data_IF_472049600380
#
_entry.id   IF_472049600380
#
_cell.length_a   1.000
_cell.length_b   1.000
_cell.length_c   1.000
_cell.angle_alpha   90.00
_cell.angle_beta   90.00
_cell.angle_gamma   90.00
#
_symmetry.space_group_name_H-M   'P 1'
#
loop_
_entity.id
_entity.type
_entity.pdbx_description
1 polymer ?
#
# COMPACT_ATOMS: atom_id res chain seq x y z
N UNK A 1 -40.24 6.01 -8.33
CA UNK A 1 -38.98 6.90 -7.01
C UNK A 1 -38.59 5.42 -6.04
N UNK A 2 -37.52 4.90 -6.28
CA UNK A 2 -37.46 3.55 -5.59
C UNK A 2 -35.69 4.17 -5.22
N UNK A 3 -35.37 3.96 -4.03
CA UNK A 3 -34.25 4.22 -3.52
C UNK A 3 -32.96 3.41 -3.81
N UNK A 4 -31.70 3.68 -4.29
CA UNK A 4 -30.89 2.58 -4.54
C UNK A 4 -30.66 1.41 -3.62
N UNK A 5 -31.54 0.14 -3.60
CA UNK A 5 -31.55 -0.73 -2.04
C UNK A 5 -30.16 -0.61 -2.10
N UNK A 6 -29.20 -0.12 -0.91
CA UNK A 6 -28.03 -1.01 -0.25
C UNK A 6 -27.84 -2.01 0.07
N UNK A 7 -27.23 -2.72 -1.38
CA UNK A 7 -27.48 -4.20 -1.46
C UNK A 7 -26.33 -4.77 0.08
N UNK A 8 -27.27 -5.13 0.92
CA UNK A 8 -25.44 -6.10 1.86
C UNK A 8 -24.74 -6.24 1.29
N UNK A 9 -23.46 -5.83 1.04
CA UNK A 9 -22.47 -7.03 0.77
C UNK A 9 -22.41 -8.02 1.53
N UNK A 10 -22.91 -9.10 1.30
CA UNK A 10 -22.68 -11.04 2.15
C UNK A 10 -21.56 -11.36 1.60
N UNK A 11 -21.08 -11.06 2.80
CA UNK A 11 -19.04 -11.89 2.63
C UNK A 11 -20.06 -13.27 2.09
N UNK A 12 -19.40 -13.78 1.26
CA UNK A 12 -19.28 -15.30 0.76
C UNK A 12 -17.83 -16.21 2.00
N UNK A 13 -18.95 -17.42 1.79
CA UNK A 13 -17.73 -18.32 2.66
C UNK A 13 -16.42 -18.35 1.98
N UNK A 14 -16.02 -17.82 1.57
CA UNK A 14 -14.41 -18.39 0.43
C UNK A 14 -14.13 -16.98 1.00
N UNK A 15 -14.73 -15.79 0.68
CA UNK A 15 -14.05 -14.58 1.24
C UNK A 15 -13.89 -14.71 2.58
N UNK A 16 -14.68 -14.97 3.73
CA UNK A 16 -14.28 -15.16 4.95
C UNK A 16 -13.55 -16.45 5.19
N UNK A 17 -13.15 -17.16 4.63
CA UNK A 17 -12.23 -18.14 4.73
C UNK A 17 -10.72 -17.28 4.08
N UNK A 18 -10.99 -17.10 3.48
CA UNK A 18 -9.60 -16.10 2.80
C UNK A 18 -9.37 -15.10 3.31
N UNK A 19 -10.34 -13.95 4.25
CA UNK A 19 -9.76 -13.35 5.34
C UNK A 19 -9.22 -13.66 6.58
N UNK A 20 -9.96 -15.11 7.06
CA UNK A 20 -9.46 -15.65 8.05
C UNK A 20 -7.94 -16.57 7.75
N UNK A 21 -7.64 -16.63 6.47
CA UNK A 21 -6.25 -17.31 6.72
C UNK A 21 -5.58 -16.28 6.35
N UNK A 22 -5.29 -14.34 5.72
CA UNK A 22 -5.21 -13.86 5.89
C UNK A 22 -4.40 -13.42 7.29
N UNK A 23 -5.45 -13.19 8.21
CA UNK A 23 -5.44 -12.66 9.23
C UNK A 23 -4.26 -14.05 10.27
N UNK A 24 -4.88 -15.11 10.08
CA UNK A 24 -3.51 -15.76 10.72
C UNK A 24 -2.22 -16.29 10.14
N UNK A 25 -2.65 -15.77 8.75
CA UNK A 25 -0.73 -16.00 8.38
C UNK A 25 -0.38 -14.26 9.13
N UNK A 26 -0.79 -13.33 9.03
CA UNK A 26 0.04 -12.16 10.09
C UNK A 26 0.01 -12.39 11.19
N UNK A 27 -0.55 -12.79 12.33
CA UNK A 27 -0.89 -13.41 13.51
C UNK A 27 0.41 -14.56 14.00
N UNK A 28 0.58 -15.42 12.87
CA UNK A 28 1.90 -15.90 13.11
C UNK A 28 2.66 -15.43 12.79
N UNK A 29 3.26 -14.35 11.53
CA UNK A 29 4.39 -13.80 11.63
C UNK A 29 4.32 -12.72 13.14
N UNK A 30 3.67 -12.42 13.28
CA UNK A 30 3.80 -11.44 14.88
C UNK A 30 4.62 -12.48 15.83
N UNK A 31 4.04 -13.70 15.73
CA UNK A 31 4.02 -14.38 17.17
C UNK A 31 5.84 -15.41 16.25
N UNK A 32 5.81 -15.39 15.02
CA UNK A 32 7.36 -15.58 14.79
C UNK A 32 8.71 -14.41 15.26
N UNK A 33 8.47 -13.20 14.86
CA UNK A 33 8.72 -11.90 14.70
C UNK A 33 9.25 -12.17 16.37
N UNK A 34 8.19 -12.30 17.37
CA UNK A 34 8.70 -11.43 18.78
C UNK A 34 9.38 -12.73 19.42
N UNK A 35 9.08 -14.32 18.79
CA UNK A 35 9.85 -14.98 19.35
C UNK A 35 11.51 -15.86 19.24
N UNK A 36 11.62 -15.16 17.17
CA UNK A 36 12.80 -14.92 17.29
C UNK A 36 13.67 -13.92 17.85
N UNK A 37 13.08 -13.12 17.98
CA UNK A 37 13.54 -11.72 18.73
C UNK A 37 13.81 -11.81 20.44
N UNK A 38 12.48 -12.80 21.52
CA UNK A 38 13.23 -13.33 22.54
C UNK A 38 14.16 -14.35 22.25
N UNK A 39 14.02 -14.98 21.59
CA UNK A 39 15.17 -16.16 20.53
C UNK A 39 16.81 -15.47 20.85
N UNK A 40 16.75 -14.64 20.63
CA UNK A 40 18.23 -13.70 20.21
C UNK A 40 18.28 -13.38 21.32
N UNK A 41 17.77 -12.80 22.33
CA UNK A 41 17.98 -11.96 23.60
C UNK A 41 18.11 -12.55 24.40
N UNK A 42 18.03 -13.73 24.49
CA UNK A 42 17.98 -15.14 25.72
C UNK A 42 16.81 -14.41 26.71
N UNK A 43 16.10 -14.32 26.32
CA UNK A 43 14.29 -13.92 26.89
C UNK A 43 14.31 -12.48 27.07
N UNK A 44 12.88 -12.46 28.27
CA UNK A 44 12.58 -11.15 28.68
C UNK A 44 13.98 -10.74 29.45
N UNK A 45 14.45 -11.16 30.18
CA UNK A 45 15.79 -10.75 31.04
C UNK A 45 16.97 -10.29 30.17
N UNK A 46 17.13 -10.64 28.92
CA UNK A 46 18.29 -10.53 28.27
C UNK A 46 17.58 -9.36 27.44
N UNK A 47 16.40 -8.91 27.20
CA UNK A 47 16.46 -7.61 26.27
C UNK A 47 16.40 -6.68 26.63
N UNK A 48 16.88 -5.91 27.50
CA UNK A 48 17.91 -4.99 28.06
C UNK A 48 17.55 -3.85 27.07
N UNK A 49 18.64 -3.03 26.72
CA UNK A 49 18.64 -2.09 25.54
C UNK A 49 18.17 -2.47 25.13
N UNK A 50 17.98 -3.86 24.28
CA UNK A 50 17.17 -4.19 22.86
C UNK A 50 15.63 -4.34 23.04
N UNK A 51 15.09 -4.21 23.90
CA UNK A 51 13.84 -3.64 24.19
C UNK A 51 13.44 -2.58 23.71
N UNK A 52 14.09 -1.58 23.96
CA UNK A 52 13.63 0.00 23.34
C UNK A 52 13.73 -0.21 21.97
N UNK A 53 15.43 -0.54 21.28
CA UNK A 53 15.58 -0.72 20.11
C UNK A 53 14.07 -1.01 19.46
N UNK A 54 14.16 -2.78 19.54
CA UNK A 54 12.75 -3.36 19.09
C UNK A 54 11.63 -2.74 19.58
N UNK A 55 11.38 -1.90 20.48
CA UNK A 55 9.81 -1.66 20.70
C UNK A 55 9.78 -0.13 19.49
N UNK A 56 10.75 0.67 19.37
CA UNK A 56 11.08 1.83 18.54
C UNK A 56 11.02 1.37 17.24
N UNK A 57 11.48 0.25 16.69
CA UNK A 57 11.15 -0.61 15.45
C UNK A 57 10.11 -0.59 14.89
N UNK A 58 9.14 -1.37 15.81
CA UNK A 58 8.02 -1.95 15.95
C UNK A 58 6.70 -0.70 15.49
N UNK A 59 6.87 0.20 16.49
CA UNK A 59 6.33 1.46 16.81
C UNK A 59 6.60 2.36 15.45
N UNK A 60 7.40 2.71 14.84
CA UNK A 60 7.69 3.00 13.82
C UNK A 60 7.25 2.02 12.81
N UNK A 61 7.46 0.75 12.41
CA UNK A 61 6.82 0.37 11.42
C UNK A 61 5.45 0.18 11.69
N UNK A 62 4.56 0.03 12.48
CA UNK A 62 3.28 0.37 12.58
C UNK A 62 2.87 1.80 12.13
N UNK A 63 3.65 2.93 12.18
CA UNK A 63 3.32 3.96 11.68
C UNK A 63 3.43 4.10 10.45
N UNK A 64 4.28 3.94 9.59
CA UNK A 64 5.34 3.63 8.37
C UNK A 64 3.81 3.02 7.96
N UNK A 65 2.63 1.52 8.04
CA UNK A 65 2.34 1.78 7.37
C UNK A 65 0.86 1.92 7.11
N UNK A 66 1.05 3.49 7.66
CA UNK A 66 -0.16 4.23 7.90
C UNK A 66 0.30 5.41 6.74
N UNK A 67 1.48 5.64 6.18
CA UNK A 67 1.73 6.48 5.25
C UNK A 67 0.94 6.60 3.91
N UNK A 68 0.99 7.89 3.47
CA UNK A 68 -0.10 8.37 2.25
C UNK A 68 -0.01 7.76 1.41
N UNK A 69 0.96 7.28 0.74
CA UNK A 69 1.41 6.73 -0.30
C UNK A 69 0.74 4.90 -0.73
N UNK A 70 1.49 4.02 0.93
CA UNK A 70 0.42 3.30 1.17
C UNK A 70 -0.89 2.93 0.78
N UNK A 71 -1.56 4.03 1.32
CA UNK A 71 -3.15 4.26 1.26
C UNK A 71 -3.48 4.59 -0.19
N UNK A 72 -3.08 5.16 -0.46
CA UNK A 72 -3.26 5.44 -2.06
C UNK A 72 -2.93 4.69 -2.77
N UNK A 73 -2.05 3.79 -2.73
CA UNK A 73 -1.53 2.53 -3.63
C UNK A 73 -2.77 1.42 -3.58
N UNK A 74 -3.01 1.13 -2.39
CA UNK A 74 -4.45 0.39 -2.41
C UNK A 74 -5.47 1.11 -2.54
N UNK A 75 -5.91 2.01 -2.23
CA UNK A 75 -7.32 2.53 -2.94
C UNK A 75 -7.31 2.28 -4.32
N UNK A 76 -6.41 3.42 -4.81
CA UNK A 76 -6.17 3.00 -6.64
C UNK A 76 -6.35 1.57 -6.91
N UNK A 77 -5.76 0.52 -6.43
CA UNK A 77 -6.00 -0.53 -6.54
C UNK A 77 -7.17 -1.34 -6.93
N UNK A 78 -7.65 -1.02 -5.35
CA UNK A 78 -9.02 -1.07 -4.77
C UNK A 78 -10.15 -0.85 -6.28
N UNK A 79 -9.92 0.29 -6.57
CA UNK A 79 -10.92 0.80 -7.05
C UNK A 79 -10.60 -0.07 -8.73
N UNK A 80 -9.08 0.15 -8.91
CA UNK A 80 -9.41 -0.51 -10.25
C UNK A 80 -9.71 -1.95 -10.51
N UNK A 81 -9.96 -2.79 -9.39
CA UNK A 81 -10.68 -4.27 -9.39
C UNK A 81 -12.19 -3.89 -9.45
N UNK A 82 -12.56 -2.72 -8.47
CA UNK A 82 -13.94 -2.63 -8.49
C UNK A 82 -14.82 -2.01 -9.77
N UNK A 83 -14.21 -1.34 -10.17
CA UNK A 83 -14.07 -0.97 -11.89
C UNK A 83 -14.29 -2.04 -12.58
N UNK A 84 -13.66 -3.22 -12.56
CA UNK A 84 -13.62 -4.56 -13.22
C UNK A 84 -14.87 -5.48 -12.74
N UNK A 85 -15.60 -4.95 -11.88
CA UNK A 85 -16.27 -5.87 -11.28
C UNK A 85 -15.84 -6.99 -10.58
N UNK A 86 -14.45 -6.88 -9.73
CA UNK A 86 -13.71 -7.87 -9.17
C UNK A 86 -14.03 -7.05 -7.68
N UNK A 87 -13.67 -8.31 -6.56
CA UNK A 87 -13.88 -7.85 -5.19
C UNK A 87 -12.70 -7.91 -4.84
N UNK A 88 -11.99 -7.03 -4.23
CA UNK A 88 -10.76 -6.93 -3.93
C UNK A 88 -9.74 -7.18 -2.88
N UNK A 89 -10.48 -8.63 -2.16
CA UNK A 89 -10.15 -9.14 -1.20
C UNK A 89 -8.99 -9.47 -0.84
N UNK A 90 -8.06 -8.82 -0.46
CA UNK A 90 -6.39 -9.68 -0.14
C UNK A 90 -5.73 -7.98 -0.62
N UNK A 91 -6.25 -7.32 -1.24
CA UNK A 91 -5.09 -5.91 -1.99
C UNK A 91 -3.90 -5.82 -1.01
N UNK A 92 -4.49 -4.94 -0.12
CA UNK A 92 -3.74 -4.53 1.19
C UNK A 92 -2.90 -5.40 2.29
N UNK A 93 -3.07 -6.66 1.92
CA UNK A 93 -2.27 -7.99 2.24
C UNK A 93 -0.98 -8.21 1.47
N UNK A 94 -1.28 -8.45 0.04
CA UNK A 94 -0.41 -8.61 -1.28
C UNK A 94 0.77 -7.29 -1.39
N UNK A 95 -0.04 -6.19 -0.80
CA UNK A 95 0.68 -5.11 -1.37
C UNK A 95 1.87 -4.96 -0.02
N UNK A 96 1.44 -5.42 1.37
CA UNK A 96 2.09 -4.95 2.57
C UNK A 96 3.07 -5.98 2.50
N UNK A 97 3.06 -7.52 2.07
CA UNK A 97 4.10 -8.25 1.82
C UNK A 97 4.73 -8.28 0.95
N UNK A 98 4.88 -8.05 -0.60
CA UNK A 98 5.58 -7.48 -1.43
C UNK A 98 6.61 -6.31 -0.89
N UNK A 99 6.27 -5.42 -0.57
CA UNK A 99 6.74 -4.01 0.08
C UNK A 99 7.52 -4.43 1.28
N UNK A 100 7.37 -5.20 2.57
CA UNK A 100 7.70 -5.59 3.67
C UNK A 100 9.56 -6.70 3.26
N UNK A 101 9.09 -7.49 1.62
CA UNK A 101 9.70 -8.30 1.36
C UNK A 101 10.84 -7.59 0.82
N UNK A 102 10.53 -6.91 0.20
CA UNK A 102 12.13 -6.31 -0.38
C UNK A 102 12.83 -5.59 0.45
N UNK A 103 11.72 -4.66 1.93
CA UNK A 103 12.63 -3.78 2.81
C UNK A 103 13.20 -5.15 3.50
N UNK A 104 12.55 -6.09 3.89
CA UNK A 104 13.36 -6.96 4.81
C UNK A 104 14.83 -7.44 3.84
N UNK A 105 14.96 -7.85 2.97
CA UNK A 105 15.81 -8.15 1.99
C UNK A 105 17.19 -7.26 1.86
N UNK A 106 16.57 -6.22 1.40
CA UNK A 106 17.48 -5.05 1.63
C UNK A 106 18.24 -4.73 2.92
N UNK A 107 16.94 -4.54 3.91
CA UNK A 107 17.53 -4.42 5.24
C UNK A 107 19.04 -5.71 6.05
N UNK A 108 18.53 -6.68 4.98
CA UNK A 108 19.63 -7.95 5.58
C UNK A 108 20.95 -7.70 4.76
N UNK A 109 20.44 -7.15 3.40
CA UNK A 109 21.90 -7.27 2.24
C UNK A 109 22.53 -5.87 3.25
N UNK A 110 22.39 -4.76 3.53
CA UNK A 110 22.65 -3.40 4.12
C UNK A 110 23.58 -4.03 5.76
N UNK A 111 22.74 -5.32 6.46
CA UNK A 111 23.29 -5.95 7.73
C UNK A 111 24.95 -6.21 7.26
N UNK A 112 24.78 -7.21 6.06
CA UNK A 112 25.81 -8.30 6.23
C UNK A 112 27.22 -7.07 5.81
N UNK A 113 26.54 -6.63 4.87
CA UNK A 113 27.43 -5.31 4.11
C UNK A 113 27.92 -4.61 5.19
N UNK A 114 27.55 -3.86 6.23
CA UNK A 114 27.90 -2.99 7.12
C UNK A 114 28.83 -4.05 7.85
N UNK A 115 28.46 -5.17 8.23
CA UNK A 115 29.49 -6.14 9.42
C UNK A 115 30.86 -6.65 8.14
N UNK A 116 30.53 -6.67 6.87
CA UNK A 116 31.65 -6.58 5.97
C UNK A 116 32.83 -5.50 5.90
N UNK A 117 32.38 -4.43 5.78
CA UNK A 117 32.68 -3.37 5.55
C UNK A 117 33.58 -2.94 6.48
N UNK A 118 34.71 -2.67 6.58
CA UNK A 118 35.78 -1.89 7.24
C UNK A 118 35.64 -0.31 7.68
N UNK A 119 36.40 0.41 7.81
CA UNK A 119 36.31 2.01 8.08
C UNK A 119 36.25 2.94 6.50
N UNK A 120 35.16 2.49 5.59
CA UNK A 120 34.91 3.22 4.11
C UNK A 120 33.51 3.15 4.02
N UNK A 121 32.64 3.11 4.99
CA UNK A 121 30.87 3.22 4.76
C UNK A 121 30.26 4.71 4.95
N UNK A 122 31.36 5.39 5.78
CA UNK A 122 30.81 6.62 5.70
C UNK A 122 29.88 7.55 4.37
N UNK A 123 31.11 7.70 3.45
CA UNK A 123 30.84 8.16 2.35
C UNK A 123 29.96 8.10 1.44
N UNK A 124 29.75 6.14 1.06
CA UNK A 124 28.48 5.69 0.71
C UNK A 124 26.94 5.78 1.32
N UNK A 125 27.05 5.63 2.80
CA UNK A 125 26.02 6.46 3.45
C UNK A 125 25.55 7.38 3.69
N UNK A 126 26.10 8.48 2.75
CA UNK A 126 25.62 10.20 2.96
C UNK A 126 25.43 9.87 1.65
N UNK A 127 25.85 9.58 0.59
CA UNK A 127 25.39 9.90 -0.72
C UNK A 127 24.17 8.46 -1.19
N UNK A 128 24.38 7.18 -0.79
CA UNK A 128 23.37 6.53 -0.35
C UNK A 128 21.52 7.63 0.12
N UNK A 129 21.84 8.01 1.29
CA UNK A 129 20.95 8.42 1.86
C UNK A 129 20.51 9.62 0.94
N UNK A 130 21.26 11.04 1.00
CA UNK A 130 20.89 11.44 -0.27
C UNK A 130 20.46 11.44 -1.73
N UNK A 131 20.68 10.40 -2.52
CA UNK A 131 19.86 9.76 -3.34
C UNK A 131 18.40 9.32 -3.40
N UNK A 132 18.74 8.28 -2.22
CA UNK A 132 17.47 7.46 -2.15
C UNK A 132 16.00 8.88 -1.56
N UNK A 133 16.76 9.82 -0.48
CA UNK A 133 16.07 10.78 -0.21
C UNK A 133 15.00 11.82 -1.53
N UNK A 134 16.52 11.87 -2.89
CA UNK A 134 15.88 13.16 -3.67
C UNK A 134 14.81 11.47 -4.77
N UNK A 135 14.71 10.33 -4.95
CA UNK A 135 14.03 9.93 -5.59
C UNK A 135 13.06 9.31 -4.48
N UNK A 136 13.07 9.30 -3.16
CA UNK A 136 11.59 9.50 -2.93
C UNK A 136 10.93 10.98 -2.52
N UNK A 137 11.65 11.71 -2.64
CA UNK A 137 10.50 12.62 -2.86
C UNK A 137 9.85 13.16 -4.26
N UNK A 138 10.67 13.01 -5.52
CA UNK A 138 10.66 13.00 -6.86
C UNK A 138 9.11 12.18 -7.25
N UNK A 139 9.43 11.04 -6.35
CA UNK A 139 8.38 10.23 -6.86
C UNK A 139 7.07 10.74 -6.22
N UNK A 140 7.10 10.88 -4.75
CA UNK A 140 5.89 11.05 -4.10
C UNK A 140 5.25 12.21 -4.47
N UNK A 141 6.10 13.60 -5.12
CA UNK A 141 5.76 14.21 -5.19
C UNK A 141 4.71 14.14 -6.68
N UNK A 142 5.38 13.32 -7.77
CA UNK A 142 4.27 13.15 -8.61
C UNK A 142 3.25 12.39 -8.58
N UNK A 143 3.28 11.50 -7.69
CA UNK A 143 2.33 10.54 -7.35
C UNK A 143 0.87 11.60 -6.54
N UNK A 144 1.55 12.49 -5.47
CA UNK A 144 0.47 13.65 -5.44
C UNK A 144 -0.36 14.25 -6.54
N UNK A 145 0.80 15.07 -6.94
CA UNK A 145 0.31 15.83 -8.49
C UNK A 145 -0.86 15.17 -8.97
N UNK A 146 -0.50 13.57 -9.51
CA UNK A 146 -1.52 12.81 -10.13
C UNK A 146 -3.02 13.15 -9.76
N UNK A 147 -2.66 12.94 -8.26
CA UNK A 147 -3.78 12.46 -7.31
C UNK A 147 -4.62 13.62 -7.50
N UNK A 148 -3.53 14.80 -7.31
CA UNK A 148 -4.51 16.57 -7.22
C UNK A 148 -5.19 16.23 -8.41
N UNK A 149 -4.80 15.97 -9.30
CA UNK A 149 -5.30 16.21 -10.48
C UNK A 149 -6.54 15.66 -10.81
N UNK A 150 -6.61 14.26 -10.31
CA UNK A 150 -7.63 13.49 -10.22
C UNK A 150 -8.72 14.03 -9.46
N UNK A 151 -8.20 14.32 -8.11
CA UNK A 151 -9.31 15.19 -7.19
C UNK A 151 -9.86 16.43 -7.29
N UNK A 152 -8.68 16.95 -8.12
CA UNK A 152 -10.04 18.66 -9.14
C UNK A 152 -11.11 18.06 -9.76
N UNK A 153 -10.36 17.32 -10.80
CA UNK A 153 -11.66 16.36 -11.52
C UNK A 153 -12.74 16.04 -11.05
N UNK A 154 -12.94 14.71 -9.49
CA UNK A 154 -14.05 14.78 -9.02
C UNK A 154 -14.57 15.51 -8.49
N UNK A 155 -13.67 16.83 -7.93
CA UNK A 155 -14.75 17.78 -7.18
C UNK A 155 -15.37 18.83 -8.15
N UNK A 156 -14.80 18.38 -9.31
CA UNK A 156 -15.56 19.98 -10.55
C UNK A 156 -16.77 18.71 -10.98
N UNK A 157 -16.94 17.44 -11.10
CA UNK A 157 -17.56 16.75 -11.17
C UNK A 157 -18.91 16.94 -10.34
N UNK A 158 -18.44 16.50 -8.92
CA UNK A 158 -19.45 16.80 -7.67
C UNK A 158 -20.09 18.27 -7.63
N UNK A 159 -19.15 19.59 -7.61
CA UNK A 159 -20.13 20.74 -7.77
C UNK A 159 -20.88 20.82 -9.34
N UNK A 160 -21.12 19.95 -10.08
CA UNK A 160 -21.51 20.37 -11.52
C UNK A 160 -23.36 19.40 -11.14
N UNK A 161 -22.88 18.23 -10.54
CA UNK A 161 -24.37 17.70 -10.05
C UNK A 161 -24.95 18.63 -8.75
N UNK A 162 -24.23 19.13 -7.72
CA UNK A 162 -24.31 19.69 -6.26
C UNK A 162 -25.31 20.72 -7.38
N UNK A 163 -25.47 21.64 -8.10
CA UNK A 163 -25.78 22.55 -8.72
C UNK A 163 -26.84 22.04 -9.93
N UNK A 164 -27.13 20.83 -10.09
CA UNK A 164 -28.84 20.27 -10.94
C UNK A 164 -28.31 20.49 -12.43
N UNK A 165 -27.12 20.28 -12.85
CA UNK A 165 -26.44 20.77 -14.37
C UNK A 165 -26.02 19.95 -15.14
N UNK A 166 -26.15 18.21 -14.94
CA UNK A 166 -25.68 17.41 -15.16
C UNK A 166 -26.71 15.80 -15.02
N UNK A 167 -27.96 15.89 -16.14
CA UNK A 167 -27.91 14.42 -15.79
C UNK A 167 -27.52 12.85 -15.52
N UNK A 168 -27.68 12.12 -14.97
CA UNK A 168 -27.16 10.76 -14.30
C UNK A 168 -26.52 9.94 -15.64
N UNK A 169 -27.54 9.82 -16.38
CA UNK A 169 -26.84 9.24 -17.92
C UNK A 169 -25.67 10.18 -18.88
N UNK A 170 -25.42 11.69 -18.44
CA UNK A 170 -24.42 12.12 -18.98
C UNK A 170 -23.08 12.09 -18.39
N UNK A 171 -23.02 12.23 -16.92
CA UNK A 171 -22.22 11.60 -16.13
C UNK A 171 -21.73 10.35 -16.29
N UNK A 172 -22.68 9.40 -16.36
CA UNK A 172 -21.68 8.33 -16.54
C UNK A 172 -21.29 8.21 -17.97
N UNK A 173 -22.44 8.55 -18.99
CA UNK A 173 -21.19 8.80 -20.67
C UNK A 173 -19.68 9.61 -19.98
N UNK A 174 -20.06 10.39 -19.43
CA UNK A 174 -18.83 11.61 -19.15
C UNK A 174 -17.37 10.40 -18.30
N UNK A 175 -17.74 9.53 -17.59
CA UNK A 175 -17.09 8.72 -16.92
C UNK A 175 -16.85 7.55 -17.97
N UNK A 176 -17.51 6.93 -18.06
CA UNK A 176 -16.89 6.67 -19.57
C UNK A 176 -16.05 6.79 -21.03
N UNK A 177 -15.94 7.84 -20.81
CA UNK A 177 -16.00 8.71 -21.76
C UNK A 177 -14.71 9.77 -21.70
N UNK A 178 -14.45 10.23 -20.39
CA UNK A 178 -13.51 10.56 -19.70
C UNK A 178 -12.65 9.45 -18.32
N UNK A 179 -12.28 8.51 -18.63
CA UNK A 179 -11.21 7.83 -18.23
C UNK A 179 -10.07 9.03 -17.89
N UNK A 180 -9.82 8.99 -17.14
CA UNK A 180 -8.54 9.98 -16.90
C UNK A 180 -7.40 9.17 -17.00
N UNK A 181 -7.65 7.84 -16.38
CA UNK A 181 -7.17 6.62 -16.42
C UNK A 181 -6.76 5.78 -17.69
N UNK A 182 -7.84 5.74 -18.88
CA UNK A 182 -7.73 5.21 -19.57
C UNK A 182 -7.29 6.43 -20.85
N UNK A 183 -7.34 8.14 -20.39
CA UNK A 183 -6.34 8.37 -21.62
C UNK A 183 -4.46 8.78 -21.39
N UNK A 184 -4.47 8.34 -19.96
CA UNK A 184 -2.98 8.45 -19.23
C UNK A 184 -2.11 6.88 -19.15
N UNK A 185 -3.14 6.06 -18.88
CA UNK A 185 -2.33 4.77 -18.61
C UNK A 185 -2.85 3.20 -20.15
N UNK A 186 -3.53 3.96 -20.78
CA UNK A 186 -3.61 3.51 -22.07
C UNK A 186 -4.37 1.54 -21.98
N UNK A 187 -4.40 1.48 -22.79
CA UNK A 187 -4.95 -0.21 -22.59
C UNK A 187 -4.04 -1.42 -22.41
N UNK A 188 -2.68 -0.82 -22.41
CA UNK A 188 -1.35 -1.94 -22.32
C UNK A 188 -1.27 -2.01 -20.58
N UNK A 189 -1.34 -0.75 -20.04
CA UNK A 189 -1.21 -0.86 -18.55
C UNK A 189 -2.02 -2.04 -17.47
N UNK A 190 -3.81 -1.46 -17.86
CA UNK A 190 -4.34 -2.36 -17.83
C UNK A 190 -4.26 -4.14 -17.54
N UNK A 191 -3.41 -4.58 -18.97
CA UNK A 191 -3.00 -6.24 -18.81
C UNK A 191 -2.35 -6.67 -18.14
N UNK A 192 -1.87 -5.74 -17.00
CA UNK A 192 -0.62 -6.13 -16.70
C UNK A 192 -1.47 -7.14 -14.68
N UNK A 193 -2.44 -6.20 -14.28
CA UNK A 193 -2.66 -6.40 -12.58
C UNK A 193 -3.67 -6.97 -13.11
N UNK A 194 -3.80 -8.27 -12.96
CA UNK A 194 -5.15 -9.24 -13.16
C UNK A 194 -5.08 -9.97 -11.92
N UNK A 195 -4.83 -10.00 -10.91
CA UNK A 195 -5.12 -10.63 -9.87
C UNK A 195 -4.30 -9.92 -8.02
N UNK A 196 -4.97 -9.99 -7.15
CA UNK A 196 -4.41 -9.25 -5.83
C UNK A 196 -3.13 -9.79 -5.60
N UNK A 197 -2.65 -10.62 -6.27
CA UNK A 197 -1.26 -10.96 -5.59
C UNK A 197 -0.32 -10.18 -6.73
N UNK A 198 -0.68 -9.69 -7.79
CA UNK A 198 0.20 -8.50 -8.82
C UNK A 198 0.48 -7.03 -7.76
N UNK A 199 0.35 -7.06 -6.90
CA UNK A 199 0.50 -5.63 -5.67
C UNK A 199 1.53 -6.62 -4.85
#
# INVERSE_FOLDING_TARGET
>A
MSLPVYVPVRWTARERARVGGIVTFVALLHVAGWSLYLYYVDGPAGAGGFAGAGTLAYSLGVRHAFDADHIAAIDDTTRLMTQRGRRPVGVGFFFALGHSTVVLVLALIVALAAGAAGHGVESFRHVGGLVSQLVAMSFLLLVAVLNGLVLAGLIGLWRRMAHGRIDRRELELQLLNRGLMNRLLGDRVRGLIRSSWHM
#
